data_IF_864079228698
#
_entry.id   IF_864079228698
#
_cell.length_a   1.000
_cell.length_b   1.000
_cell.length_c   1.000
_cell.angle_alpha   90.00
_cell.angle_beta   90.00
_cell.angle_gamma   90.00
#
_symmetry.space_group_name_H-M   'P 1'
#
loop_
_entity.id
_entity.type
_entity.pdbx_description
1 polymer ?
#
# COMPACT_ATOMS: atom_id res chain seq x y z
N UNK A 1 -6.27 -5.68 5.34
CA UNK A 1 -7.16 -4.92 6.12
C UNK A 1 -6.78 -3.23 6.25
N UNK A 2 -8.13 -2.58 6.05
CA UNK A 2 -8.29 -1.04 6.02
C UNK A 2 -7.48 0.01 6.98
N UNK A 3 -6.78 0.75 6.31
CA UNK A 3 -6.21 1.80 7.49
C UNK A 3 -7.28 2.60 8.44
N UNK A 4 -7.07 2.47 9.78
CA UNK A 4 -7.89 2.68 10.53
C UNK A 4 -7.62 4.39 10.25
N UNK A 5 -9.05 5.43 10.12
CA UNK A 5 -8.75 6.80 9.90
C UNK A 5 -8.63 7.34 8.73
N UNK A 6 -8.53 6.66 7.91
CA UNK A 6 -7.93 6.37 5.79
C UNK A 6 -9.35 7.34 5.52
N UNK A 7 -9.24 8.34 5.13
CA UNK A 7 -10.40 8.93 4.21
C UNK A 7 -9.57 9.54 2.86
N UNK A 8 -10.77 9.05 2.20
CA UNK A 8 -10.22 9.10 0.77
C UNK A 8 -10.81 10.08 -0.11
N UNK A 9 -9.95 11.42 -0.97
CA UNK A 9 -10.55 12.31 -1.48
C UNK A 9 -10.85 11.70 -3.04
N UNK A 10 -12.21 11.61 -3.44
CA UNK A 10 -12.34 11.39 -5.02
C UNK A 10 -12.14 12.34 -6.01
N UNK A 11 -10.85 12.00 -7.07
CA UNK A 11 -10.92 12.33 -8.02
C UNK A 11 -10.32 11.99 -9.25
N UNK A 12 -10.27 10.82 -9.36
CA UNK A 12 -9.17 9.64 -9.90
C UNK A 12 -10.75 8.71 -11.00
N UNK A 13 -11.47 8.42 -10.16
CA UNK A 13 -12.83 7.22 -10.54
C UNK A 13 -13.55 7.87 -11.65
N UNK A 14 -13.82 8.81 -12.26
CA UNK A 14 -14.55 9.42 -13.38
C UNK A 14 -14.18 8.52 -14.72
N UNK A 15 -12.88 8.70 -15.00
CA UNK A 15 -12.41 8.13 -15.77
C UNK A 15 -12.42 6.73 -16.78
N UNK A 16 -12.48 6.02 -16.17
CA UNK A 16 -12.32 4.70 -16.52
C UNK A 16 -13.61 3.18 -15.48
N UNK A 17 -14.49 3.68 -14.27
CA UNK A 17 -15.38 2.77 -14.10
C UNK A 17 -16.80 2.99 -14.01
N UNK A 18 -17.56 3.09 -15.77
CA UNK A 18 -19.08 2.87 -15.55
C UNK A 18 -19.57 1.26 -14.92
N UNK A 19 -19.15 0.83 -14.70
CA UNK A 19 -19.91 -0.98 -14.13
C UNK A 19 -19.74 -1.19 -12.60
N UNK A 20 -19.15 -0.74 -12.00
CA UNK A 20 -18.90 -1.12 -10.48
C UNK A 20 -19.37 -0.28 -9.52
N UNK A 21 -20.37 0.28 -9.71
CA UNK A 21 -20.99 1.69 -8.78
C UNK A 21 -22.07 1.62 -8.41
N UNK A 22 -23.07 0.48 -7.41
CA UNK A 22 -23.80 0.05 -7.25
C UNK A 22 -24.50 -0.18 -5.45
N UNK A 23 -23.11 -0.64 -5.05
CA UNK A 23 -23.68 -1.64 -3.80
C UNK A 23 -22.10 -1.53 -2.48
N UNK A 24 -21.73 0.02 -1.98
CA UNK A 24 -21.21 0.64 -1.28
C UNK A 24 -21.18 1.27 -0.10
N UNK A 25 -22.63 0.76 0.45
CA UNK A 25 -23.27 1.11 1.78
C UNK A 25 -22.24 0.30 3.00
N UNK A 26 -21.98 1.92 3.14
CA UNK A 26 -20.50 1.52 4.75
C UNK A 26 -21.40 0.32 6.25
N UNK A 27 -20.99 -0.55 5.93
CA UNK A 27 -21.48 -1.42 7.38
C UNK A 27 -20.30 -1.93 8.17
N UNK A 28 -19.62 -1.62 9.20
CA UNK A 28 -18.98 -2.52 10.19
C UNK A 28 -19.48 -3.67 10.26
N UNK A 29 -18.82 -4.63 9.86
CA UNK A 29 -19.09 -6.01 10.13
C UNK A 29 -17.50 -6.48 10.46
N UNK A 30 -17.95 -7.61 11.76
CA UNK A 30 -16.90 -8.19 12.87
C UNK A 30 -15.58 -9.33 11.61
N UNK A 31 -14.39 -8.13 11.44
CA UNK A 31 -13.57 -9.70 10.85
C UNK A 31 -13.25 -10.44 11.96
N UNK A 32 -13.27 -11.58 11.28
CA UNK A 32 -12.72 -13.06 12.21
C UNK A 32 -10.99 -13.14 12.06
N UNK A 33 -10.42 -14.02 12.89
CA UNK A 33 -9.30 -13.69 13.37
C UNK A 33 -7.65 -13.90 12.35
N UNK A 34 -7.10 -13.62 12.18
CA UNK A 34 -5.98 -13.43 10.99
C UNK A 34 -5.32 -15.31 11.40
N UNK A 35 -6.18 -15.59 10.25
CA UNK A 35 -5.34 -16.77 9.51
C UNK A 35 -4.13 -16.75 8.65
N UNK A 36 -2.64 -17.31 8.38
CA UNK A 36 -1.94 -17.01 7.78
C UNK A 36 -2.43 -17.70 6.05
N UNK A 37 -2.97 -18.59 6.24
CA UNK A 37 -3.31 -19.16 5.09
C UNK A 37 -4.23 -19.54 4.56
N UNK A 38 -4.78 -18.48 3.64
CA UNK A 38 -5.67 -18.68 2.22
C UNK A 38 -4.83 -19.53 1.82
N UNK A 39 -5.61 -20.90 1.69
CA UNK A 39 -5.17 -22.36 0.99
C UNK A 39 -5.63 -21.40 -0.56
N UNK A 40 -4.11 -21.82 -1.47
CA UNK A 40 -4.17 -21.60 -2.56
C UNK A 40 -5.15 -22.89 -3.46
N UNK A 41 -6.33 -22.37 -4.27
CA UNK A 41 -7.24 -23.27 -4.76
C UNK A 41 -6.24 -24.25 -5.49
N UNK A 42 -6.19 -25.49 -5.67
CA UNK A 42 -5.64 -26.74 -6.38
C UNK A 42 -5.66 -26.06 -8.20
N UNK A 43 -6.86 -25.33 -8.30
CA UNK A 43 -6.61 -24.44 -9.82
C UNK A 43 -5.78 -23.54 -10.42
N UNK A 44 -5.79 -22.52 -8.94
CA UNK A 44 -4.90 -21.49 -9.42
C UNK A 44 -3.53 -21.66 -9.06
N UNK A 45 -3.03 -22.69 -8.42
CA UNK A 45 -1.86 -23.19 -8.24
C UNK A 45 -0.89 -24.24 -9.67
N UNK A 46 -2.17 -24.56 -10.63
CA UNK A 46 -1.78 -24.85 -12.44
C UNK A 46 -1.87 -23.83 -12.97
N UNK A 47 -2.93 -22.83 -12.34
CA UNK A 47 -2.37 -21.33 -13.71
C UNK A 47 -0.79 -20.76 -12.96
N UNK A 48 -0.68 -20.84 -11.89
CA UNK A 48 1.00 -20.21 -11.39
C UNK A 48 1.93 -20.61 -11.78
N UNK A 49 1.95 -22.47 -11.81
CA UNK A 49 2.90 -23.20 -12.06
C UNK A 49 2.80 -23.28 -14.22
N UNK A 50 1.66 -22.88 -14.55
CA UNK A 50 1.97 -22.78 -15.92
C UNK A 50 2.53 -21.16 -16.69
N UNK A 51 2.26 -20.24 -15.86
CA UNK A 51 2.64 -18.98 -16.14
C UNK A 51 4.50 -19.15 -15.57
N UNK A 52 4.75 -19.46 -14.48
CA UNK A 52 6.25 -19.50 -13.92
C UNK A 52 6.79 -20.39 -15.11
N UNK A 53 6.48 -21.60 -15.18
CA UNK A 53 6.90 -22.36 -16.69
C UNK A 53 7.26 -21.77 -18.15
N UNK A 54 6.57 -20.50 -18.06
CA UNK A 54 6.55 -19.81 -19.40
C UNK A 54 7.68 -18.16 -19.01
N UNK A 55 8.45 -17.98 -17.76
CA UNK A 55 9.48 -17.45 -17.48
C UNK A 55 10.96 -17.89 -17.48
N UNK A 56 11.76 -16.69 -18.32
CA UNK A 56 13.35 -16.99 -18.14
C UNK A 56 13.91 -16.60 -17.05
N UNK A 57 15.03 -16.58 -16.48
CA UNK A 57 15.60 -16.43 -15.15
C UNK A 57 15.59 -15.08 -15.54
N UNK A 58 15.76 -14.44 -14.80
CA UNK A 58 16.10 -12.98 -15.04
C UNK A 58 15.53 -11.75 -15.62
N UNK A 59 13.90 -12.87 -16.03
CA UNK A 59 12.68 -11.77 -16.88
C UNK A 59 12.15 -10.96 -15.64
N UNK A 60 11.63 -9.65 -16.21
CA UNK A 60 10.88 -8.87 -15.27
C UNK A 60 9.61 -8.87 -15.47
N UNK A 61 8.69 -9.45 -14.32
CA UNK A 61 7.59 -9.98 -13.71
C UNK A 61 6.73 -8.22 -13.80
N UNK A 62 7.27 -7.38 -13.90
CA UNK A 62 6.16 -6.01 -13.82
C UNK A 62 5.53 -6.10 -15.33
N UNK A 63 6.07 -6.75 -16.41
CA UNK A 63 5.96 -7.13 -17.85
C UNK A 63 5.08 -8.21 -18.16
N UNK A 64 4.62 -9.10 -16.90
CA UNK A 64 4.06 -10.61 -17.03
C UNK A 64 2.74 -9.72 -16.41
N UNK A 65 1.62 -10.53 -16.62
CA UNK A 65 0.22 -9.79 -16.41
C UNK A 65 -0.10 -11.40 -15.63
N UNK A 66 -0.45 -10.57 -14.39
CA UNK A 66 -0.39 -11.93 -13.13
C UNK A 66 -1.86 -12.01 -13.11
N UNK A 67 -2.30 -13.54 -12.56
CA UNK A 67 -3.95 -13.62 -12.23
C UNK A 67 -3.92 -12.77 -11.29
N UNK A 68 -6.02 -12.08 -11.57
CA UNK A 68 -6.40 -11.29 -10.84
C UNK A 68 -6.21 -12.20 -9.36
N UNK A 69 -6.51 -13.27 -8.92
CA UNK A 69 -6.43 -13.55 -7.18
C UNK A 69 -5.08 -13.57 -6.55
N UNK A 70 -4.16 -13.17 -7.56
CA UNK A 70 -2.73 -12.55 -6.65
C UNK A 70 -2.47 -11.19 -6.55
N UNK A 71 -3.65 -10.48 -6.96
CA UNK A 71 -3.79 -9.03 -7.29
C UNK A 71 -4.51 -8.66 -5.57
N UNK A 72 -3.75 -7.43 -4.65
CA UNK A 72 -5.10 -7.03 -3.73
C UNK A 72 -5.93 -5.91 -4.87
N UNK A 73 -6.97 -5.33 -3.86
CA UNK A 73 -7.75 -4.28 -4.61
C UNK A 73 -6.88 -3.19 -4.32
N UNK A 74 -6.02 -2.57 -4.90
CA UNK A 74 -5.67 -1.78 -4.07
C UNK A 74 -4.05 -1.34 -4.82
N UNK A 75 -3.86 -0.52 -5.50
CA UNK A 75 -2.76 0.29 -5.89
C UNK A 75 -1.73 0.52 -5.10
N UNK A 76 -0.32 0.59 -5.44
CA UNK A 76 0.77 0.80 -5.12
C UNK A 76 0.48 2.24 -3.94
N UNK A 77 0.35 3.09 -4.66
CA UNK A 77 0.03 4.60 -4.19
C UNK A 77 -0.57 4.51 -3.18
N UNK A 78 -1.82 3.94 -3.21
CA UNK A 78 -2.28 3.26 -1.76
C UNK A 78 -2.00 2.61 -1.10
N UNK A 79 -1.13 1.50 -1.33
CA UNK A 79 -0.51 0.70 -0.36
C UNK A 79 0.38 1.21 0.10
N UNK A 80 1.08 2.23 -0.12
CA UNK A 80 1.94 2.74 0.68
C UNK A 80 1.84 3.75 2.27
N UNK A 81 0.15 4.03 2.14
CA UNK A 81 -0.60 4.56 3.26
C UNK A 81 -0.19 3.71 4.50
N UNK A 82 0.20 2.39 4.31
CA UNK A 82 -0.24 1.17 5.39
C UNK A 82 1.19 1.56 6.33
N UNK A 83 2.07 2.49 5.72
CA UNK A 83 3.78 2.76 6.93
C UNK A 83 3.01 4.07 7.81
N UNK A 84 1.75 4.45 7.28
CA UNK A 84 1.21 6.17 7.81
C UNK A 84 0.19 5.18 9.16
N UNK A 85 -0.09 4.16 9.45
CA UNK A 85 -1.53 3.39 9.92
C UNK A 85 -1.49 3.38 11.47
N UNK A 86 -0.24 3.70 11.82
CA UNK A 86 0.21 4.21 13.36
C UNK A 86 0.19 5.31 13.89
N UNK A 87 -0.25 6.45 13.75
CA UNK A 87 -0.24 7.55 14.46
C UNK A 87 0.20 7.43 15.99
N UNK A 88 -0.36 6.95 16.89
CA UNK A 88 0.48 6.64 18.17
C UNK A 88 2.07 6.69 17.85
N UNK A 89 2.19 6.32 16.60
CA UNK A 89 4.13 5.78 16.75
C UNK A 89 4.26 7.28 16.12
N UNK A 90 3.55 8.02 14.96
CA UNK A 90 3.89 9.24 14.63
C UNK A 90 4.05 10.30 15.23
N UNK A 91 2.91 10.66 15.94
CA UNK A 91 2.55 12.23 16.43
C UNK A 91 3.43 12.92 17.48
N UNK A 92 4.45 11.82 18.22
CA UNK A 92 4.49 12.55 19.49
C UNK A 92 6.01 12.57 19.35
N UNK A 93 6.56 12.38 18.35
CA UNK A 93 7.95 12.09 17.81
C UNK A 93 8.39 13.57 17.69
N UNK A 94 7.62 14.50 17.42
CA UNK A 94 8.45 16.12 17.44
C UNK A 94 8.02 16.32 18.86
N UNK A 95 7.95 15.90 20.33
CA UNK A 95 7.96 16.35 21.30
C UNK A 95 8.84 15.97 22.40
N UNK A 96 9.77 14.74 21.47
CA UNK A 96 10.82 14.12 22.36
C UNK A 96 11.87 14.97 22.00
N UNK A 97 12.09 15.39 23.45
CA UNK A 97 14.24 16.08 23.41
C UNK A 97 14.90 15.39 23.06
N UNK A 98 15.17 14.57 23.92
CA UNK A 98 15.99 13.15 24.16
C UNK A 98 16.32 12.86 22.27
N UNK A 99 17.85 13.39 21.88
CA UNK A 99 17.69 12.65 20.68
C UNK A 99 17.96 11.08 20.36
N UNK A 100 18.29 10.82 21.37
CA UNK A 100 18.52 8.77 20.92
C UNK A 100 16.90 8.60 20.95
N UNK A 101 16.02 8.80 22.30
CA UNK A 101 15.20 8.00 22.38
C UNK A 101 13.44 8.74 21.19
N UNK A 102 14.11 9.69 20.28
CA UNK A 102 13.58 10.43 19.56
C UNK A 102 13.94 9.42 18.33
N UNK A 103 15.04 9.28 18.03
CA UNK A 103 15.72 8.12 16.94
C UNK A 103 14.97 6.80 16.94
N UNK A 104 14.93 6.28 18.50
CA UNK A 104 14.44 5.34 18.81
C UNK A 104 12.55 5.18 18.30
N UNK A 105 12.10 6.10 18.62
CA UNK A 105 10.53 6.34 17.79
C UNK A 105 10.76 6.26 16.33
N UNK A 106 11.31 6.72 15.87
CA UNK A 106 10.90 6.90 14.30
C UNK A 106 11.46 5.19 13.47
N UNK A 107 12.62 4.98 14.72
CA UNK A 107 12.97 3.18 13.86
C UNK A 107 11.17 2.72 14.39
N UNK A 108 10.83 2.48 15.25
CA UNK A 108 9.67 2.21 16.14
C UNK A 108 8.58 2.52 14.65
N UNK A 109 7.91 3.63 14.68
CA UNK A 109 7.14 4.09 13.31
C UNK A 109 7.48 3.63 12.01
N UNK A 110 8.77 3.00 11.49
CA UNK A 110 9.28 3.01 10.47
C UNK A 110 8.87 1.26 10.27
N UNK A 111 8.97 0.70 11.63
CA UNK A 111 8.80 -0.69 11.72
C UNK A 111 7.29 -1.21 11.85
N UNK A 112 6.29 -0.22 12.15
CA UNK A 112 5.16 -0.56 13.04
C UNK A 112 4.09 -0.57 11.54
N UNK A 113 4.37 -0.28 9.95
CA UNK A 113 3.48 -0.80 9.03
C UNK A 113 3.86 -1.88 8.59
N UNK A 114 4.73 -2.86 8.57
CA UNK A 114 4.77 -3.70 7.78
C UNK A 114 4.45 -5.14 8.06
N UNK A 115 3.65 -5.18 9.39
CA UNK A 115 2.87 -5.66 9.42
C UNK A 115 0.94 -6.45 8.88
N UNK A 116 1.10 -5.18 8.29
CA UNK A 116 -0.13 -4.64 7.50
C UNK A 116 -0.25 -5.06 6.49
N UNK A 117 -0.31 -6.42 5.60
CA UNK A 117 -0.67 -7.04 4.70
C UNK A 117 -2.02 -8.17 4.64
N UNK A 118 -2.30 -8.12 3.32
CA UNK A 118 -3.90 -8.53 2.91
C UNK A 118 -3.05 -10.49 3.70
N UNK A 119 -4.43 -10.85 3.88
CA UNK A 119 -4.24 -12.57 3.78
C UNK A 119 -4.22 -12.81 3.03
N UNK A 120 -2.93 -14.07 2.29
CA UNK A 120 -2.40 -14.80 1.55
C UNK A 120 -1.36 -14.00 0.98
N UNK A 121 -0.74 -14.16 -0.46
CA UNK A 121 0.52 -13.29 -1.10
C UNK A 121 -0.24 -12.83 -2.01
N UNK A 122 -0.87 -11.74 -2.01
CA UNK A 122 -1.40 -10.46 -2.70
C UNK A 122 -0.55 -9.41 -2.69
N UNK A 123 -0.34 -8.64 -4.40
CA UNK A 123 0.64 -8.28 -5.06
C UNK A 123 -0.82 -7.03 -5.19
N UNK A 124 0.06 -5.79 -4.96
CA UNK A 124 -0.97 -4.22 -5.26
C UNK A 124 -0.76 -4.00 -6.82
N UNK A 125 -1.40 -3.55 -7.32
CA UNK A 125 -1.79 -2.86 -8.42
C UNK A 125 -0.55 -1.96 -9.05
N UNK A 126 -0.02 -2.43 -10.02
CA UNK A 126 1.12 -1.64 -10.63
C UNK A 126 0.28 -0.14 -11.10
N UNK A 127 0.98 0.68 -10.44
CA UNK A 127 -0.49 2.00 -10.94
C UNK A 127 0.38 2.67 -12.32
N UNK A 128 -0.39 3.16 -13.03
CA UNK A 128 -0.19 3.70 -14.67
C UNK A 128 0.50 5.20 -14.49
N UNK A 129 1.14 5.40 -15.79
CA UNK A 129 2.12 6.14 -15.68
C UNK A 129 0.91 7.91 -15.64
N UNK A 130 1.05 8.77 -14.36
CA UNK A 130 0.63 10.18 -13.80
C UNK A 130 -1.18 9.54 -12.98
N UNK A 131 -0.48 8.29 -12.65
CA UNK A 131 -1.78 8.11 -11.80
C UNK A 131 -1.68 8.59 -10.24
N UNK A 132 -2.48 9.16 -10.04
CA UNK A 132 -2.24 9.79 -8.37
C UNK A 132 -3.43 8.95 -7.47
N UNK A 133 -2.72 8.96 -6.27
CA UNK A 133 -3.72 8.94 -4.66
C UNK A 133 -3.33 10.26 -3.69
N UNK A 134 -4.50 10.46 -3.24
CA UNK A 134 -5.22 11.69 -1.95
C UNK A 134 -6.14 11.08 -1.35
N UNK A 135 -5.33 11.05 0.18
CA UNK A 135 -6.23 10.82 1.22
C UNK A 135 -6.03 11.38 2.47
N UNK A 136 -6.77 11.82 3.27
CA UNK A 136 -6.65 12.73 4.84
C UNK A 136 -6.62 11.30 6.04
N UNK A 137 -6.50 11.77 6.95
CA UNK A 137 -6.30 11.47 8.80
C UNK A 137 -7.28 12.22 9.26
N UNK A 138 -8.14 11.82 9.99
CA UNK A 138 -8.78 13.35 10.91
C UNK A 138 -8.11 12.35 12.18
N UNK A 139 -7.33 13.03 13.21
CA UNK A 139 -6.80 12.77 14.91
C UNK A 139 -7.87 13.18 15.51
N UNK A 140 -7.91 12.19 17.00
CA UNK A 140 -8.25 12.01 17.80
C UNK A 140 -8.21 13.86 18.55
N UNK A 141 -7.26 14.65 18.58
CA UNK A 141 -7.01 15.43 19.39
C UNK A 141 -7.55 16.85 17.52
N UNK A 142 -8.19 16.68 16.95
CA UNK A 142 -8.91 17.50 15.93
C UNK A 142 -7.87 17.93 14.68
N UNK A 143 -6.97 17.54 14.79
CA UNK A 143 -5.33 18.05 13.65
C UNK A 143 -6.02 16.76 12.65
N UNK A 144 -5.26 17.48 11.13
CA UNK A 144 -5.16 16.15 10.11
C UNK A 144 -3.90 15.90 9.41
N UNK A 145 -3.50 14.92 8.87
CA UNK A 145 -2.63 14.58 8.21
C UNK A 145 -3.24 14.26 6.42
N UNK A 146 -2.17 14.62 5.75
CA UNK A 146 -2.81 14.72 4.72
C UNK A 146 -1.53 13.98 4.07
N UNK A 147 -1.99 13.04 2.67
CA UNK A 147 -1.17 12.42 1.88
C UNK A 147 -1.47 12.55 0.63
N UNK A 148 -0.43 12.25 -0.31
CA UNK A 148 -0.35 12.86 -1.93
C UNK A 148 0.64 11.61 -2.48
N UNK A 149 0.51 11.40 -3.77
CA UNK A 149 1.37 9.93 -4.41
C UNK A 149 1.09 10.08 -5.89
N UNK A 150 1.95 9.88 -6.25
CA UNK A 150 1.96 10.12 -7.90
C UNK A 150 2.86 9.09 -8.53
N UNK A 151 2.27 8.30 -9.32
CA UNK A 151 3.40 7.26 -10.30
C UNK A 151 4.13 8.26 -11.17
N UNK A 152 4.99 8.62 -10.90
CA UNK A 152 6.02 9.52 -11.74
C UNK A 152 6.74 8.63 -12.78
N UNK A 153 6.80 7.42 -12.95
CA UNK A 153 7.33 6.29 -13.95
C UNK A 153 7.16 4.98 -13.82
N UNK A 154 6.65 4.59 -15.17
CA UNK A 154 5.75 2.99 -15.30
C UNK A 154 7.23 2.22 -16.07
N UNK A 155 7.83 2.73 -16.70
CA UNK A 155 9.58 2.30 -17.50
C UNK A 155 11.00 3.21 -17.20
N UNK A 156 11.53 2.26 -15.67
CA UNK A 156 10.98 1.50 -14.27
C UNK A 156 9.99 2.12 -13.90
N UNK A 157 9.22 1.32 -13.44
CA UNK A 157 7.99 1.53 -12.18
C UNK A 157 8.86 2.67 -10.91
N UNK A 158 7.84 3.47 -10.36
CA UNK A 158 8.37 5.32 -9.62
C UNK A 158 6.89 5.78 -9.19
N UNK A 159 7.10 5.52 -7.79
CA UNK A 159 6.11 6.33 -6.75
C UNK A 159 6.78 7.05 -6.18
N UNK A 160 6.28 8.71 -6.35
CA UNK A 160 6.59 9.49 -5.48
C UNK A 160 5.08 9.71 -4.67
N UNK A 161 5.75 10.16 -3.13
CA UNK A 161 4.84 10.16 -2.13
C UNK A 161 5.22 11.05 -0.98
N UNK A 162 4.18 11.85 -0.84
CA UNK A 162 3.99 13.15 0.37
C UNK A 162 3.62 13.07 1.49
N UNK A 163 3.76 12.97 2.60
CA UNK A 163 2.96 13.14 3.66
C UNK A 163 3.05 14.20 4.56
N UNK A 164 2.26 14.60 5.58
CA UNK A 164 2.75 16.17 6.61
C UNK A 164 1.23 15.90 7.23
N UNK A 165 1.58 16.39 8.34
CA UNK A 165 1.16 16.52 9.32
C UNK A 165 1.17 17.57 10.39
N UNK A 166 1.09 19.11 9.71
CA UNK A 166 1.34 20.30 10.04
C UNK A 166 1.51 20.54 11.25
N UNK A 167 0.47 20.26 12.16
CA UNK A 167 0.01 20.45 13.58
C UNK A 167 1.00 19.77 14.71
N UNK A 168 1.36 18.79 14.03
CA UNK A 168 2.25 18.00 14.43
C UNK A 168 3.89 18.35 14.48
N UNK A 169 4.34 19.32 13.15
CA UNK A 169 5.45 19.57 12.24
C UNK A 169 6.31 18.01 12.31
N UNK A 170 5.47 17.21 11.04
CA UNK A 170 5.59 16.36 10.52
C UNK A 170 5.00 16.49 8.96
N UNK A 171 6.80 15.85 8.73
CA UNK A 171 6.58 15.92 7.10
C UNK A 171 7.59 14.71 6.52
N UNK A 172 6.84 14.25 5.43
CA UNK A 172 7.88 13.01 5.06
C UNK A 172 7.62 12.49 3.13
N UNK A 173 8.84 12.86 2.79
CA UNK A 173 8.45 12.89 1.92
C UNK A 173 9.88 11.67 0.96
N UNK A 174 9.09 10.41 -0.11
CA UNK A 174 9.50 9.65 0.01
C UNK A 174 9.31 9.16 -1.74
N UNK A 175 10.31 7.82 -2.21
CA UNK A 175 9.69 7.46 -3.40
C UNK A 175 9.72 5.77 -3.13
N UNK A 176 9.11 5.14 -3.90
CA UNK A 176 9.01 3.47 -3.83
C UNK A 176 9.61 3.40 -5.38
N UNK A 177 10.32 2.48 -5.43
CA UNK A 177 11.21 2.47 -6.53
C UNK A 177 11.47 0.58 -6.88
N UNK A 178 10.56 -0.28 -7.11
CA UNK A 178 10.47 -1.58 -7.13
C UNK A 178 11.05 -2.70 -8.16
N UNK A 179 11.94 -3.22 -7.88
CA UNK A 179 12.58 -4.00 -9.46
C UNK A 179 12.54 -5.41 -8.55
N UNK A 180 11.06 -6.16 -9.94
CA UNK A 180 10.84 -7.02 -9.93
C UNK A 180 11.58 -8.44 -10.72
N UNK A 181 12.72 -9.37 -9.92
CA UNK A 181 13.15 -9.97 -10.96
C UNK A 181 12.91 -11.02 -10.09
N UNK A 182 12.76 -12.25 -11.20
CA UNK A 182 12.93 -13.66 -11.22
C UNK A 182 14.17 -14.18 -10.99
N UNK A 183 14.48 -14.67 -9.91
CA UNK A 183 15.53 -15.68 -9.06
C UNK A 183 15.34 -16.89 -9.65
N UNK A 184 16.57 -17.61 -10.30
CA UNK A 184 17.03 -18.73 -10.57
C UNK A 184 16.05 -19.58 -9.75
N UNK A 185 15.00 -20.29 -10.57
CA UNK A 185 14.48 -21.24 -10.14
C UNK A 185 15.08 -22.80 -10.22
N UNK A 186 15.90 -23.20 -9.32
CA UNK A 186 15.98 -24.23 -9.28
C UNK A 186 15.31 -25.60 -9.07
#
# INVERSE_FOLDING_TARGET
MPVPHLRRTSQASEFVFPLFLSHCRSSMEDSPPSGEDELVEPDQGNVLSHIISQLRPGADLSRVVLPTFILEPRSMLERITNFMAHPETLLPMSTIEDPVERFISVVKFYLSGWHIKPPGVKKPLNPILGETFTCYWDYPDETRAYYISEQTSHHPPKSSYFFAAPEHKIRIDGTLKPRSKVKDIF
#
